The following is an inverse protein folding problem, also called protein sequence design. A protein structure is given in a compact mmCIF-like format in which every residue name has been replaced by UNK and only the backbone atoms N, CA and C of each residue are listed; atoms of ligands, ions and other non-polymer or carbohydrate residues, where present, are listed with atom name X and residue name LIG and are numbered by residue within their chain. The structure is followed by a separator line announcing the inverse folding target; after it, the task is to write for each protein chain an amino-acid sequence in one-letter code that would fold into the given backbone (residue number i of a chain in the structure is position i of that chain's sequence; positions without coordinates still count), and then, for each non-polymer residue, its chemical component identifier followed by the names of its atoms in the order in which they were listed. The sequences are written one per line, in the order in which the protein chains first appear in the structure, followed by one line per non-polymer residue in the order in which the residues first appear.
data_IF_320003979954
#
_entry.id   IF_320003979954
#
_cell.length_a   1.000
_cell.length_b   1.000
_cell.length_c   1.000
_cell.angle_alpha   90.00
_cell.angle_beta   90.00
_cell.angle_gamma   90.00
#
_symmetry.space_group_name_H-M   'P 1'
#
loop_
_entity.id
_entity.type
_entity.pdbx_description
1 polymer ?
#
# COMPACT_ATOMS: atom_id res chain seq x y z
N UNK A 1 15.14 3.95 7.86
CA UNK A 1 14.78 4.42 6.70
C UNK A 1 14.68 3.85 5.76
N UNK A 2 13.73 3.15 4.87
CA UNK A 2 13.88 2.11 3.88
C UNK A 2 14.07 2.61 2.80
N UNK A 3 15.29 2.04 2.78
CA UNK A 3 15.36 3.10 0.44
C UNK A 3 14.96 2.20 -0.13
N UNK A 4 13.57 2.79 -0.99
CA UNK A 4 13.22 2.50 -1.91
C UNK A 4 13.90 2.78 -2.97
N UNK A 5 14.57 1.37 -3.45
CA UNK A 5 15.60 1.80 -4.92
C UNK A 5 14.82 2.17 -6.24
N UNK A 6 15.34 2.73 -7.20
CA UNK A 6 14.76 3.33 -8.42
C UNK A 6 13.88 2.09 -8.84
N UNK A 7 14.20 0.22 -8.97
CA UNK A 7 13.77 -0.49 -9.82
C UNK A 7 12.72 -1.06 -8.72
N UNK A 8 12.47 -0.84 -7.38
CA UNK A 8 11.34 -0.84 -6.59
C UNK A 8 10.36 0.15 -6.82
N UNK A 9 11.01 1.38 -7.38
CA UNK A 9 9.51 2.37 -7.31
C UNK A 9 9.05 2.07 -8.82
N UNK A 10 9.81 1.50 -9.91
CA UNK A 10 9.60 0.81 -11.11
C UNK A 10 8.61 0.31 -11.05
N UNK A 11 8.79 -1.33 -10.09
CA UNK A 11 7.73 -1.98 -10.32
C UNK A 11 6.28 -1.41 -9.38
N UNK A 12 6.66 -1.19 -8.59
CA UNK A 12 5.06 0.13 -7.35
C UNK A 12 4.62 0.68 -9.02
N UNK A 13 5.13 1.35 -9.62
CA UNK A 13 4.48 2.32 -10.58
C UNK A 13 3.19 1.63 -11.64
N UNK A 14 4.53 -0.11 -12.40
CA UNK A 14 3.88 -1.00 -12.71
C UNK A 14 2.72 -1.91 -12.19
N UNK A 15 2.65 -1.91 -10.73
CA UNK A 15 1.87 -2.73 -10.25
C UNK A 15 0.70 -1.47 -9.83
N UNK A 16 1.04 -0.52 -9.72
CA UNK A 16 -0.35 0.38 -8.83
C UNK A 16 0.21 2.00 -9.90
N UNK A 17 -0.97 2.02 -11.61
CA UNK A 17 -0.82 2.84 -12.31
C UNK A 17 -1.53 3.63 -11.89
N UNK A 18 -1.20 5.01 -12.01
CA UNK A 18 -2.45 6.13 -12.33
C UNK A 18 -3.92 5.51 -11.88
N UNK A 19 -4.69 6.50 -11.70
CA UNK A 19 -6.72 5.76 -11.52
C UNK A 19 -6.56 4.52 -11.29
N UNK A 20 -5.83 3.89 -10.32
CA UNK A 20 -6.10 2.65 -9.83
C UNK A 20 -6.96 3.01 -8.27
N UNK A 21 -7.99 2.34 -8.06
CA UNK A 21 -8.47 2.21 -6.89
C UNK A 21 -8.26 1.31 -6.00
N UNK A 22 -7.64 1.89 -4.93
CA UNK A 22 -7.18 1.24 -3.62
C UNK A 22 -8.05 1.49 -2.60
N UNK A 23 -8.06 0.44 -1.63
CA UNK A 23 -8.87 0.80 -0.35
C UNK A 23 -8.00 0.29 1.20
N UNK A 24 -7.91 1.25 1.55
CA UNK A 24 -7.43 1.49 3.26
C UNK A 24 -7.76 0.36 4.13
N UNK A 25 -7.04 -0.80 4.75
CA UNK A 25 -7.82 -1.36 5.56
C UNK A 25 -7.14 -0.37 7.06
N UNK A 26 -5.50 -0.22 7.34
CA UNK A 26 -5.24 0.29 8.12
C UNK A 26 -4.29 1.26 8.38
N UNK A 27 -3.84 2.29 8.64
CA UNK A 27 -2.93 3.24 8.68
C UNK A 27 -2.91 4.10 10.23
N UNK A 28 -1.75 4.50 10.53
CA UNK A 28 -1.46 4.83 11.99
C UNK A 28 -1.81 6.61 11.88
N UNK A 29 -2.75 7.11 11.57
CA UNK A 29 -3.46 8.21 10.84
C UNK A 29 -5.06 8.78 11.15
N UNK A 30 -4.66 9.87 12.44
CA UNK A 30 -6.20 10.04 12.82
C UNK A 30 -6.98 10.69 11.05
N UNK A 31 -8.22 9.89 10.96
CA UNK A 31 -9.02 10.53 10.21
C UNK A 31 -9.06 9.97 9.27
N UNK A 32 -8.23 8.99 9.04
CA UNK A 32 -7.82 7.89 8.48
C UNK A 32 -8.60 6.48 8.56
N UNK A 33 -9.94 5.98 8.50
CA UNK A 33 -10.35 5.14 8.93
C UNK A 33 -10.29 3.36 7.52
N UNK A 34 -10.66 2.35 8.66
CA UNK A 34 -10.18 1.55 7.28
C UNK A 34 -12.02 1.39 6.65
N UNK A 35 -11.52 0.93 5.50
CA UNK A 35 -12.75 1.29 4.26
C UNK A 35 -12.81 2.50 3.35
N UNK A 36 -12.01 3.26 4.02
CA UNK A 36 -11.59 4.50 2.78
C UNK A 36 -11.32 4.05 1.52
N UNK A 37 -11.64 4.73 0.68
CA UNK A 37 -11.20 4.30 -0.80
C UNK A 37 -10.88 5.64 -1.41
N UNK A 38 -9.40 4.98 -2.02
CA UNK A 38 -9.09 6.12 -2.88
C UNK A 38 -8.58 6.11 -4.11
N UNK A 39 -8.18 6.62 -4.73
CA UNK A 39 -7.51 6.52 -6.08
C UNK A 39 -5.77 7.19 -5.98
N UNK A 40 -5.08 5.91 -6.87
CA UNK A 40 -3.80 6.26 -6.80
C UNK A 40 -3.49 7.57 -8.15
N UNK A 41 -2.58 8.70 -7.56
CA UNK A 41 -2.55 9.78 -7.73
C UNK A 41 -1.11 9.27 -9.19
N UNK A 42 -0.04 9.59 -8.39
CA UNK A 42 1.34 9.31 -8.95
C UNK A 42 2.20 8.38 -7.87
N UNK A 43 3.20 7.51 -7.81
CA UNK A 43 4.53 7.13 -6.87
C UNK A 43 5.34 7.93 -7.37
N UNK A 44 5.68 8.05 -5.76
CA UNK A 44 7.08 9.48 -5.72
C UNK A 44 8.39 8.46 -5.71
N UNK A 45 9.65 9.04 -5.89
CA UNK A 45 10.86 8.27 -6.07
C UNK A 45 11.59 7.60 -4.36
N UNK A 46 10.33 8.19 -3.55
CA UNK A 46 10.77 7.15 -2.25
C UNK A 46 9.56 5.98 -2.17
N UNK A 47 9.13 5.54 -3.33
CA UNK A 47 7.84 4.92 -3.28
C UNK A 47 7.05 4.58 -2.76
N UNK A 48 6.36 6.20 -2.21
CA UNK A 48 5.38 5.96 -1.49
C UNK A 48 4.26 6.24 -2.66
N UNK A 49 2.80 5.47 -2.31
CA UNK A 49 1.92 5.89 -3.46
C UNK A 49 1.03 7.08 -3.47
N UNK A 50 0.98 8.01 -3.91
CA UNK A 50 0.00 9.48 -3.44
C UNK A 50 -1.59 8.99 -3.92
N UNK A 51 -2.23 9.01 -2.95
CA UNK A 51 -3.86 8.80 -3.25
C UNK A 51 -4.21 10.09 -2.69
N UNK A 52 -5.60 10.59 -4.19
CA UNK A 52 -6.56 10.57 -3.94
C UNK A 52 -7.53 10.36 -3.23
N UNK A 53 -8.13 10.62 -1.56
CA UNK A 53 -8.62 9.76 -1.02
C UNK A 53 -10.04 10.41 -0.78
N UNK A 54 -11.33 9.84 -1.03
CA UNK A 54 -12.83 10.36 -1.17
C UNK A 54 -12.68 11.52 0.15
N UNK A 55 -12.54 11.23 0.94
CA UNK A 55 -12.42 12.23 2.01
C UNK A 55 -11.77 13.59 1.88
N UNK A 56 -11.27 13.98 0.89
CA UNK A 56 -10.76 14.87 0.27
C UNK A 56 -9.16 14.75 1.01
N UNK A 57 -8.74 13.89 1.08
CA UNK A 57 -7.31 13.83 1.80
C UNK A 57 -6.05 13.34 0.60
N UNK A 58 -4.85 13.68 0.25
CA UNK A 58 -4.12 13.51 -0.08
C UNK A 58 -2.29 13.08 0.30
N UNK A 59 -3.45 11.64 1.33
CA UNK A 59 -2.09 11.14 1.67
C UNK A 59 -1.92 9.53 1.47
N UNK A 60 -0.37 10.12 1.55
CA UNK A 60 0.50 8.48 0.79
C UNK A 60 0.63 7.15 1.23
N UNK A 61 0.61 6.23 0.55
CA UNK A 61 0.27 5.28 1.27
C UNK A 61 1.99 4.53 1.08
N UNK A 62 2.81 3.98 2.12
CA UNK A 62 4.21 3.62 2.30
C UNK A 62 3.49 2.03 2.37
N UNK A 63 4.02 1.28 1.06
CA UNK A 63 4.15 -0.27 1.47
C UNK A 63 4.93 -1.00 2.54
N UNK A 64 4.49 -1.45 3.18
CA UNK A 64 4.66 -2.29 4.58
C UNK A 64 4.69 -1.51 5.36
N UNK A 65 4.38 -0.40 5.67
CA UNK A 65 3.86 -0.06 7.27
C UNK A 65 2.69 0.61 6.78
N UNK A 66 1.84 0.68 5.75
CA UNK A 66 0.16 0.89 5.69
C UNK A 66 -0.47 -0.30 5.28
N UNK A 67 -1.76 -0.65 5.80
CA UNK A 67 -2.21 -1.35 4.91
C UNK A 67 -3.10 -1.14 4.31
N UNK A 68 -3.51 -1.98 3.07
CA UNK A 68 -4.22 -1.54 2.00
C UNK A 68 -4.81 -2.89 0.80
N UNK A 69 -5.58 -2.35 0.36
CA UNK A 69 -5.94 -3.91 -0.72
C UNK A 69 -6.47 -2.83 -2.16
N UNK A 70 -6.44 -3.89 -3.31
CA UNK A 70 -6.85 -3.04 -4.83
C UNK A 70 -8.54 -3.43 -4.52
N UNK A 71 -9.26 -2.34 -4.75
CA UNK A 71 -10.36 -3.01 -5.05
C UNK A 71 -10.75 -3.15 -6.72
N UNK A 72 -9.94 -2.60 -8.03
CA UNK A 72 -10.47 -2.63 -9.08
C UNK A 72 -9.67 -4.27 -9.57
N UNK A 73 -10.71 -5.35 -9.79
CA UNK A 73 -10.56 -6.57 -10.25
C UNK A 73 -11.43 -7.92 -9.07
N UNK A 74 -12.28 -8.44 -10.13
CA UNK A 74 -12.93 -9.29 -9.58
C UNK A 74 -12.17 -10.28 -8.58
N UNK A 75 -12.57 -9.94 -7.26
CA UNK A 75 -12.49 -10.94 -6.36
C UNK A 75 -11.78 -12.10 -5.82
N UNK A 76 -10.30 -12.40 -6.72
CA UNK A 76 -9.65 -13.12 -6.65
C UNK A 76 -8.22 -12.68 -6.23
N UNK A 77 -6.88 -12.86 -5.78
CA UNK A 77 -5.37 -12.65 -5.93
C UNK A 77 -5.43 -11.13 -4.79
N UNK A 78 -5.94 -11.89 -3.31
CA UNK A 78 -5.06 -11.13 -2.29
C UNK A 78 -3.95 -11.54 -2.59
N UNK A 79 -2.65 -10.85 -2.78
CA UNK A 79 -1.39 -10.89 -2.30
C UNK A 79 -0.95 -10.56 -1.11
N UNK A 80 -1.09 -11.90 -0.18
CA UNK A 80 -0.06 -12.41 0.99
C UNK A 80 0.80 -11.20 1.20
N UNK A 81 0.45 -10.17 1.79
CA UNK A 81 1.64 -9.50 1.86
C UNK A 81 2.55 -10.06 3.17
N UNK A 82 4.18 -11.10 2.69
CA UNK A 82 4.58 -11.85 3.36
C UNK A 82 5.24 -10.88 4.18
N UNK A 83 4.91 -10.77 5.51
CA UNK A 83 5.93 -10.14 6.67
C UNK A 83 5.29 -10.86 8.23
N UNK A 84 4.87 -11.96 8.39
CA UNK A 84 5.06 -12.76 9.23
C UNK A 84 6.25 -14.29 8.92
N UNK A 85 7.62 -13.70 8.83
CA UNK A 85 8.89 -14.37 8.61
C UNK A 85 8.45 -14.79 10.43
N UNK A 86 8.05 -16.41 10.47
CA UNK A 86 9.12 -17.39 11.24
C UNK A 86 10.14 -16.69 12.07
N UNK A 87 10.11 -16.97 13.74
CA UNK A 87 11.27 -17.60 14.45
C UNK A 87 10.52 -18.50 15.30
N UNK A 88 10.29 -19.72 14.54
CA UNK A 88 10.50 -21.00 15.35
C UNK A 88 11.60 -21.72 15.39
N UNK A 89 12.07 -21.42 16.51
CA UNK A 89 13.55 -21.89 16.33
C UNK A 89 13.09 -22.62 17.83
N UNK A 90 12.04 -23.78 18.08
CA UNK A 90 12.45 -25.14 19.11
C UNK A 90 14.02 -25.10 19.38
N UNK A 91 14.50 -25.42 20.38
CA UNK A 91 15.76 -25.69 20.81
C UNK A 91 16.29 -25.39 22.41
N UNK A 92 15.91 -26.61 23.38
CA UNK A 92 15.81 -27.76 23.67
C UNK A 92 15.60 -27.77 25.28
#
# INVERSE_FOLDING_TARGET
MKMYNQKQVEQLRKRYPEGTRLCLDFMDEAGMPPGLQGTVAFIDDAGQIHMHWENGRSLAIVPGVDSFHRVDGPAKEAPKSEKAKKERSLQR
#
